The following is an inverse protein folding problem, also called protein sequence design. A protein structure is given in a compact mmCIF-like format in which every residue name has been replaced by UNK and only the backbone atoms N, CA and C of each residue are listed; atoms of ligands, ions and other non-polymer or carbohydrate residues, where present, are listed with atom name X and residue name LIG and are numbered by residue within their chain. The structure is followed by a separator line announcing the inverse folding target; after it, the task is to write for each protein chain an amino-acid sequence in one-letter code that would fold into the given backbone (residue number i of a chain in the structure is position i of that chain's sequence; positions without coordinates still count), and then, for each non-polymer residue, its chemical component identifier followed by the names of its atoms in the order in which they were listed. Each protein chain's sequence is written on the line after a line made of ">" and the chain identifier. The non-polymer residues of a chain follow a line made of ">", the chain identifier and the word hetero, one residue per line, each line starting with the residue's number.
data_IF_454742808155
#
_entry.id   IF_454742808155
#
_cell.length_a   1.000
_cell.length_b   1.000
_cell.length_c   1.000
_cell.angle_alpha   90.00
_cell.angle_beta   90.00
_cell.angle_gamma   90.00
#
_symmetry.space_group_name_H-M   'P 1'
#
loop_
_entity.id
_entity.type
_entity.pdbx_description
1 polymer ?
#
# COMPACT_ATOMS: atom_id res chain seq x y z
N UNK A 1 5.32 -33.11 -23.56
CA UNK A 1 4.64 -32.65 -22.18
C UNK A 1 4.97 -31.37 -22.29
N UNK A 2 3.60 -30.75 -21.91
CA UNK A 2 4.52 -28.83 -21.53
C UNK A 2 5.42 -28.93 -20.31
N UNK A 3 6.55 -28.57 -20.46
CA UNK A 3 7.56 -28.38 -19.17
C UNK A 3 7.22 -27.25 -18.39
N UNK A 4 7.36 -27.43 -16.89
CA UNK A 4 6.19 -26.47 -15.96
C UNK A 4 7.48 -26.37 -14.92
N UNK A 5 7.42 -25.89 -14.09
CA UNK A 5 7.93 -25.51 -12.71
C UNK A 5 6.94 -25.07 -11.48
N UNK A 6 7.51 -25.95 -10.61
CA UNK A 6 6.33 -25.44 -8.86
C UNK A 6 7.21 -24.95 -7.91
N UNK A 7 6.97 -23.89 -7.66
CA UNK A 7 7.64 -23.07 -6.41
C UNK A 7 6.82 -23.04 -5.27
N UNK A 8 7.49 -23.73 -3.65
CA UNK A 8 6.80 -23.56 -2.68
C UNK A 8 6.83 -22.25 -2.36
N UNK A 9 5.68 -21.13 -1.44
CA UNK A 9 5.84 -20.49 -1.02
C UNK A 9 5.57 -20.55 0.42
N UNK A 10 4.91 -19.61 1.16
CA UNK A 10 4.61 -19.57 2.83
C UNK A 10 3.43 -19.99 3.43
N UNK A 11 1.70 -20.28 2.56
CA UNK A 11 0.80 -19.69 2.22
C UNK A 11 0.54 -21.12 1.28
N UNK A 12 0.78 -21.28 0.21
CA UNK A 12 0.96 -21.43 -1.29
C UNK A 12 1.92 -21.94 -1.72
N UNK A 13 1.55 -22.37 -3.24
CA UNK A 13 2.49 -21.76 -4.31
C UNK A 13 2.08 -21.94 -5.34
N UNK A 14 3.55 -21.64 -6.56
CA UNK A 14 3.31 -21.00 -8.05
C UNK A 14 3.46 -22.01 -9.04
N UNK A 15 2.65 -22.08 -9.93
CA UNK A 15 3.44 -22.80 -11.06
C UNK A 15 3.78 -22.63 -11.89
N UNK A 16 4.65 -22.35 -12.75
CA UNK A 16 5.16 -21.74 -14.16
C UNK A 16 5.42 -22.35 -15.41
N UNK A 17 4.80 -21.99 -16.79
CA UNK A 17 5.28 -22.20 -17.44
C UNK A 17 7.11 -22.07 -18.09
N UNK A 18 7.55 -23.29 -18.99
CA UNK A 18 9.06 -23.19 -19.05
C UNK A 18 9.52 -21.77 -19.64
N UNK A 19 8.24 -21.31 -20.68
CA UNK A 19 8.60 -19.97 -21.02
C UNK A 19 8.65 -18.77 -19.84
N UNK A 20 8.03 -18.88 -18.67
CA UNK A 20 8.01 -17.94 -17.69
C UNK A 20 9.10 -18.29 -16.92
N UNK A 21 9.92 -18.81 -17.16
CA UNK A 21 11.44 -19.11 -16.20
C UNK A 21 12.15 -18.75 -16.49
N UNK A 22 13.14 -17.37 -15.52
CA UNK A 22 14.07 -17.13 -15.69
C UNK A 22 15.39 -18.32 -15.92
N UNK A 23 16.21 -18.44 -16.12
CA UNK A 23 17.03 -19.18 -16.68
C UNK A 23 18.82 -18.90 -16.96
N UNK A 24 19.18 -19.82 -16.46
CA UNK A 24 21.56 -19.23 -16.76
C UNK A 24 21.55 -20.55 -17.06
N UNK A 25 21.39 -20.37 -19.14
CA UNK A 25 21.59 -21.83 -19.66
C UNK A 25 20.38 -22.52 -19.67
N UNK A 26 20.58 -23.81 -18.96
CA UNK A 26 19.81 -25.03 -19.10
C UNK A 26 18.89 -25.15 -17.38
N UNK A 27 19.86 -24.04 -16.45
CA UNK A 27 19.50 -24.18 -15.13
C UNK A 27 18.28 -22.96 -15.04
N UNK A 28 17.09 -23.83 -14.41
CA UNK A 28 16.32 -22.87 -13.40
C UNK A 28 17.19 -21.78 -12.68
N UNK A 29 16.51 -20.65 -12.69
CA UNK A 29 16.20 -19.60 -11.48
C UNK A 29 15.49 -19.85 -10.24
N UNK A 30 16.30 -19.66 -9.02
CA UNK A 30 14.89 -20.24 -7.91
C UNK A 30 15.31 -19.17 -6.74
N UNK A 31 14.43 -17.84 -6.88
CA UNK A 31 14.65 -16.86 -5.66
C UNK A 31 14.06 -17.35 -4.56
N UNK A 32 15.29 -17.29 -3.58
CA UNK A 32 14.85 -17.83 -2.37
C UNK A 32 14.71 -16.29 -1.03
N UNK A 33 13.93 -16.23 -0.54
CA UNK A 33 12.97 -14.85 -0.11
C UNK A 33 13.83 -15.22 1.49
N UNK A 34 14.35 -14.02 1.76
CA UNK A 34 15.58 -13.76 3.06
C UNK A 34 14.15 -13.87 4.54
N UNK A 35 14.94 -15.53 5.24
CA UNK A 35 14.07 -15.82 6.30
C UNK A 35 13.17 -16.12 6.28
N UNK A 36 12.16 -16.90 5.10
CA UNK A 36 11.20 -17.52 5.00
C UNK A 36 11.30 -18.76 4.53
N UNK A 37 12.51 -19.02 3.29
CA UNK A 37 12.74 -19.89 2.70
C UNK A 37 11.97 -20.25 1.93
N UNK A 38 10.91 -19.17 1.37
CA UNK A 38 9.87 -19.15 0.44
C UNK A 38 10.32 -19.31 -0.82
N UNK A 39 10.15 -19.34 -1.94
CA UNK A 39 10.72 -19.77 -3.48
C UNK A 39 9.60 -18.80 -4.58
N UNK A 40 10.90 -18.28 -5.29
CA UNK A 40 10.03 -17.30 -6.43
C UNK A 40 10.80 -17.27 -7.62
N UNK A 41 9.89 -17.21 -8.67
CA UNK A 41 10.16 -16.93 -10.11
C UNK A 41 10.75 -15.65 -10.58
N UNK A 42 10.72 -14.53 -9.45
CA UNK A 42 11.73 -13.44 -9.48
C UNK A 42 12.31 -12.67 -8.88
N UNK A 43 13.24 -12.14 -8.90
CA UNK A 43 13.73 -11.54 -7.73
C UNK A 43 13.22 -10.41 -6.98
N UNK A 44 12.59 -10.37 -7.12
CA UNK A 44 11.23 -8.88 -6.79
C UNK A 44 10.02 -8.90 -6.52
N UNK A 45 9.57 -10.51 -5.95
CA UNK A 45 8.43 -11.29 -5.89
C UNK A 45 8.57 -10.99 -4.38
N UNK A 46 7.04 -11.34 -3.42
CA UNK A 46 7.01 -11.48 -2.68
C UNK A 46 6.22 -10.63 -1.67
N UNK A 47 6.67 -9.42 -1.91
CA UNK A 47 6.18 -8.09 -1.63
C UNK A 47 4.40 -7.73 -1.84
N UNK A 48 3.59 -8.69 -2.59
CA UNK A 48 2.60 -9.13 -2.25
C UNK A 48 1.80 -9.87 -2.00
N UNK A 49 0.86 -9.85 -0.90
CA UNK A 49 0.55 -11.00 -0.02
C UNK A 49 0.27 -11.00 0.97
N UNK A 50 0.25 -11.93 2.32
CA UNK A 50 -0.11 -11.91 3.38
C UNK A 50 1.37 -12.57 3.56
N UNK A 51 2.19 -12.85 3.12
CA UNK A 51 3.77 -13.38 3.39
C UNK A 51 4.47 -12.19 3.76
N UNK A 52 4.39 -11.06 2.60
CA UNK A 52 5.19 -10.08 2.48
C UNK A 52 7.03 -10.19 2.66
N UNK A 53 6.89 -11.30 1.53
CA UNK A 53 8.63 -11.94 1.81
C UNK A 53 9.29 -10.75 1.00
N UNK A 54 10.67 -11.09 1.68
CA UNK A 54 11.71 -10.30 1.15
C UNK A 54 12.51 -11.03 0.01
N UNK A 55 12.18 -10.72 -0.95
CA UNK A 55 13.29 -10.86 -2.25
C UNK A 55 14.13 -10.05 -2.96
N UNK A 56 15.02 -10.36 -3.50
CA UNK A 56 16.12 -8.77 -3.51
C UNK A 56 16.86 -9.38 -5.12
N UNK A 57 17.09 -8.95 -6.25
CA UNK A 57 18.07 -9.31 -7.23
C UNK A 57 19.41 -9.27 -6.58
N UNK A 58 20.01 -8.92 -5.44
CA UNK A 58 21.14 -8.56 -4.89
C UNK A 58 21.65 -9.86 -3.53
N UNK A 59 21.06 -10.87 -3.74
CA UNK A 59 21.44 -12.16 -2.74
C UNK A 59 22.56 -12.73 -3.08
N UNK A 60 23.04 -13.75 -2.53
CA UNK A 60 24.03 -14.40 -2.89
C UNK A 60 23.44 -15.77 -3.88
N UNK A 61 24.81 -15.41 -5.03
CA UNK A 61 24.13 -16.76 -5.99
C UNK A 61 25.06 -17.95 -5.86
N UNK A 62 24.28 -19.28 -5.74
CA UNK A 62 24.56 -20.46 -5.59
C UNK A 62 24.23 -21.17 -7.22
N UNK A 63 25.91 -21.61 -7.22
CA UNK A 63 25.86 -22.35 -8.88
C UNK A 63 26.13 -23.95 -8.79
N UNK A 64 25.44 -24.52 -9.87
CA UNK A 64 26.14 -25.55 -9.70
C UNK A 64 27.55 -25.83 -9.72
N UNK A 65 27.85 -26.07 -8.27
CA UNK A 65 29.04 -27.04 -7.36
C UNK A 65 29.05 -26.08 -6.04
N UNK A 66 28.47 -25.19 -5.90
CA UNK A 66 28.44 -24.70 -4.72
C UNK A 66 27.14 -25.34 -3.58
N UNK A 67 26.28 -26.52 -4.25
CA UNK A 67 25.88 -27.11 -3.26
C UNK A 67 26.02 -28.56 -3.98
N UNK A 68 25.64 -29.59 -3.07
CA UNK A 68 24.86 -31.61 -3.49
C UNK A 68 23.63 -31.47 -3.68
N UNK A 69 23.72 -31.70 -4.64
CA UNK A 69 22.01 -32.46 -4.89
C UNK A 69 22.08 -33.87 -4.76
N UNK A 70 21.18 -34.22 -3.54
CA UNK A 70 20.98 -35.73 -2.94
C UNK A 70 19.61 -35.96 -3.56
N UNK A 71 19.64 -37.05 -3.80
CA UNK A 71 18.10 -37.60 -3.36
C UNK A 71 17.28 -37.89 -2.57
N UNK A 72 15.90 -36.96 -3.05
CA UNK A 72 15.14 -36.80 -1.91
C UNK A 72 14.33 -38.33 -0.75
N UNK A 73 13.81 -39.22 -1.78
CA UNK A 73 14.16 -40.69 -1.45
C UNK A 73 15.02 -41.16 -0.04
N UNK A 74 16.32 -40.66 -0.49
CA UNK A 74 16.96 -41.63 -0.03
C UNK A 74 17.46 -41.37 1.47
N UNK A 75 16.97 -40.08 1.80
CA UNK A 75 16.98 -39.20 3.16
C UNK A 75 16.38 -39.81 4.57
N UNK A 76 17.14 -39.91 5.48
CA UNK A 76 16.51 -40.86 6.88
C UNK A 76 15.79 -39.75 7.24
N UNK A 77 15.91 -38.38 7.66
CA UNK A 77 15.03 -37.42 8.11
C UNK A 77 13.65 -36.99 7.53
N UNK A 78 13.23 -38.09 6.39
CA UNK A 78 11.76 -37.90 5.81
C UNK A 78 11.43 -38.62 6.58
N UNK A 79 11.55 -39.91 7.39
CA UNK A 79 10.57 -40.41 8.01
C UNK A 79 10.25 -39.30 9.79
N UNK A 80 10.57 -38.23 9.79
CA UNK A 80 10.89 -37.47 10.73
C UNK A 80 8.89 -36.79 10.81
N UNK A 81 8.40 -37.53 11.42
CA UNK A 81 6.19 -37.28 11.78
C UNK A 81 6.19 -35.90 12.47
N UNK A 82 7.13 -35.26 12.85
CA UNK A 82 7.08 -34.32 14.02
C UNK A 82 6.85 -32.89 13.30
N UNK A 83 6.59 -31.71 13.82
CA UNK A 83 6.72 -30.63 13.04
C UNK A 83 8.13 -30.12 13.28
N UNK A 84 8.27 -29.54 11.89
CA UNK A 84 10.27 -29.03 11.66
C UNK A 84 10.14 -27.97 12.49
N UNK A 85 11.17 -27.45 13.39
CA UNK A 85 11.31 -26.19 13.94
C UNK A 85 11.26 -25.65 15.56
N UNK A 86 11.69 -24.79 16.09
CA UNK A 86 10.59 -24.80 17.61
C UNK A 86 9.07 -24.25 17.93
N UNK A 87 8.54 -25.03 18.72
CA UNK A 87 7.57 -25.62 19.02
C UNK A 87 7.43 -24.73 20.99
N UNK A 88 7.00 -23.67 20.90
CA UNK A 88 7.08 -23.42 22.48
C UNK A 88 6.28 -23.09 22.84
N UNK A 89 4.75 -23.17 22.25
CA UNK A 89 3.55 -22.57 23.33
C UNK A 89 1.92 -23.02 21.93
N UNK A 90 1.16 -23.13 22.54
CA UNK A 90 -0.49 -23.18 21.48
C UNK A 90 -0.47 -21.61 20.66
N UNK A 91 0.44 -20.69 21.17
CA UNK A 91 0.02 -19.22 20.25
C UNK A 91 1.13 -19.90 19.04
N UNK A 92 2.29 -20.63 19.21
CA UNK A 92 2.80 -21.03 17.87
C UNK A 92 2.14 -21.84 16.80
N UNK A 93 1.33 -22.37 17.05
CA UNK A 93 0.18 -22.73 15.95
C UNK A 93 -0.45 -21.69 15.77
N UNK A 94 -1.50 -20.96 16.36
CA UNK A 94 -2.51 -20.15 15.89
C UNK A 94 -1.49 -18.98 15.32
N UNK A 95 -0.80 -18.63 15.28
CA UNK A 95 0.03 -17.70 14.80
C UNK A 95 1.21 -18.17 13.51
N UNK A 96 0.99 -19.51 13.78
CA UNK A 96 1.73 -20.16 12.05
C UNK A 96 3.21 -19.85 12.35
N UNK A 97 3.62 -19.83 14.01
CA UNK A 97 5.16 -20.50 14.04
C UNK A 97 5.87 -21.61 14.46
N UNK A 98 4.69 -22.05 14.97
CA UNK A 98 5.30 -23.79 15.05
C UNK A 98 5.35 -24.41 13.33
N UNK A 99 6.54 -24.68 12.62
CA UNK A 99 6.92 -25.09 11.63
C UNK A 99 6.36 -25.92 11.33
N UNK A 100 6.10 -27.08 9.83
CA UNK A 100 5.57 -27.79 9.18
C UNK A 100 5.56 -29.01 9.96
N UNK A 101 4.83 -29.73 9.86
CA UNK A 101 5.05 -31.79 9.51
C UNK A 101 5.94 -31.79 8.65
N UNK A 102 6.57 -32.93 8.64
CA UNK A 102 7.52 -32.94 8.23
C UNK A 102 6.84 -33.40 5.91
N UNK A 103 7.83 -33.57 5.34
CA UNK A 103 7.42 -33.50 3.91
C UNK A 103 6.52 -34.98 3.63
N UNK A 104 6.80 -35.94 3.89
CA UNK A 104 6.22 -37.25 4.12
C UNK A 104 4.65 -37.34 4.87
N UNK A 105 4.26 -36.41 5.52
CA UNK A 105 3.53 -36.01 6.93
C UNK A 105 2.53 -35.35 6.36
N UNK A 106 2.68 -34.29 5.68
CA UNK A 106 2.37 -32.75 5.60
C UNK A 106 1.56 -33.01 4.39
N UNK A 107 0.19 -32.60 4.26
CA UNK A 107 -1.19 -32.66 3.60
C UNK A 107 -1.23 -31.38 2.91
N UNK A 108 -1.77 -30.98 1.56
CA UNK A 108 -2.30 -29.97 1.01
C UNK A 108 -3.53 -29.43 1.72
N UNK A 109 -4.07 -28.33 1.37
CA UNK A 109 -5.75 -28.21 1.94
C UNK A 109 -6.52 -29.16 1.34
N UNK A 110 -6.41 -30.10 0.14
CA UNK A 110 -7.01 -31.21 -0.71
C UNK A 110 -7.23 -32.47 0.47
N UNK A 111 -6.20 -32.57 1.17
CA UNK A 111 -5.72 -33.71 2.03
C UNK A 111 -4.73 -34.65 1.38
N UNK A 112 -3.99 -34.05 -0.04
CA UNK A 112 -2.92 -35.15 -0.30
C UNK A 112 -1.83 -34.77 0.39
N UNK A 113 -0.96 -35.61 0.07
CA UNK A 113 0.21 -35.78 0.64
C UNK A 113 1.27 -34.89 -0.01
N UNK A 114 1.63 -34.40 0.32
CA UNK A 114 2.96 -33.05 -0.27
C UNK A 114 4.47 -33.46 -0.93
N UNK A 115 4.49 -34.84 -0.10
CA UNK A 115 5.47 -35.79 -1.31
C UNK A 115 5.04 -35.72 -2.39
N UNK A 116 3.94 -36.26 -2.86
CA UNK A 116 3.85 -35.93 -4.47
C UNK A 116 3.77 -34.83 -5.16
N UNK A 117 5.13 -34.36 -5.80
CA UNK A 117 5.57 -33.20 -6.35
C UNK A 117 4.66 -33.07 -7.49
N UNK A 118 4.10 -34.04 -8.12
CA UNK A 118 3.64 -33.91 -9.34
C UNK A 118 2.16 -33.54 -8.92
N UNK A 119 1.60 -34.07 -8.56
CA UNK A 119 0.06 -33.89 -7.84
C UNK A 119 -0.44 -32.38 -7.71
N UNK A 120 0.89 -32.70 -6.26
CA UNK A 120 0.91 -30.97 -5.49
C UNK A 120 1.12 -29.82 -6.91
N UNK A 121 2.10 -30.02 -7.62
CA UNK A 121 2.17 -28.55 -8.36
C UNK A 121 1.19 -28.48 -9.52
N UNK A 122 0.73 -29.66 -10.26
CA UNK A 122 -0.85 -29.40 -10.85
C UNK A 122 -1.80 -28.71 -9.80
N UNK A 123 -2.23 -29.18 -8.98
CA UNK A 123 -2.53 -28.19 -7.72
C UNK A 123 -2.85 -26.92 -7.76
N UNK A 124 -1.18 -26.15 -8.49
CA UNK A 124 -1.18 -24.42 -7.75
C UNK A 124 -1.89 -23.58 -8.85
N UNK A 125 -1.90 -22.65 -8.00
CA UNK A 125 -2.06 -21.38 -9.42
C UNK A 125 -1.14 -21.07 -10.04
N UNK A 126 -1.72 -20.82 -11.41
CA UNK A 126 -0.89 -20.46 -12.65
C UNK A 126 0.72 -19.06 -12.05
N UNK A 127 1.53 -18.77 -12.83
CA UNK A 127 1.92 -18.34 -12.82
C UNK A 127 1.19 -16.71 -13.70
N UNK A 128 1.13 -15.60 -13.25
CA UNK A 128 0.51 -14.33 -13.87
C UNK A 128 1.41 -13.10 -14.35
N UNK A 129 1.71 -13.11 -15.57
CA UNK A 129 2.97 -11.90 -16.12
C UNK A 129 2.64 -10.74 -15.43
N UNK A 130 1.25 -10.04 -15.44
CA UNK A 130 0.82 -9.27 -14.88
C UNK A 130 0.91 -9.25 -13.88
N UNK A 131 0.51 -10.21 -12.84
CA UNK A 131 1.38 -10.05 -11.28
C UNK A 131 2.89 -9.42 -11.43
N UNK A 132 3.79 -10.38 -12.00
CA UNK A 132 4.81 -10.08 -12.20
C UNK A 132 5.06 -8.52 -12.38
N UNK A 133 4.69 -8.01 -13.68
CA UNK A 133 4.77 -6.57 -13.62
C UNK A 133 4.50 -5.98 -12.73
N UNK A 134 3.24 -6.10 -12.03
CA UNK A 134 2.79 -5.15 -10.84
C UNK A 134 3.88 -5.42 -9.12
N UNK A 135 4.10 -5.91 -9.34
CA UNK A 135 5.32 -6.78 -8.02
C UNK A 135 6.93 -6.23 -8.40
N UNK A 136 7.31 -6.27 -9.88
CA UNK A 136 8.43 -5.53 -10.97
C UNK A 136 8.14 -3.72 -10.53
N UNK A 137 7.12 -2.95 -10.77
CA UNK A 137 6.89 -2.19 -10.37
C UNK A 137 7.04 -1.64 -9.11
N UNK A 138 6.31 -2.17 -8.21
CA UNK A 138 6.15 -2.11 -6.49
C UNK A 138 7.88 -2.22 -6.04
N UNK A 139 8.53 -3.52 -6.57
CA UNK A 139 10.05 -3.00 -6.21
C UNK A 139 10.54 -1.92 -6.77
N UNK A 140 10.57 -1.70 -7.87
CA UNK A 140 11.19 -0.37 -8.32
C UNK A 140 10.62 1.08 -7.89
N UNK A 141 9.29 1.23 -7.81
CA UNK A 141 8.64 2.25 -7.28
C UNK A 141 9.28 3.62 -6.73
N UNK A 142 9.75 3.27 -5.78
CA UNK A 142 11.23 4.25 -5.20
C UNK A 142 11.91 5.09 -6.00
N UNK A 143 12.88 4.24 -6.44
CA UNK A 143 13.94 4.75 -7.80
C UNK A 143 13.08 5.43 -9.07
N UNK A 144 11.58 4.76 -9.44
CA UNK A 144 11.15 5.47 -10.41
C UNK A 144 10.73 7.10 -10.02
N UNK A 145 9.91 6.81 -8.57
CA UNK A 145 9.80 7.75 -8.28
C UNK A 145 10.84 8.77 -7.95
N UNK A 146 11.99 8.65 -7.48
CA UNK A 146 13.38 10.11 -7.74
C UNK A 146 13.77 10.35 -9.29
N UNK A 147 13.56 9.15 -9.85
CA UNK A 147 14.04 9.67 -10.82
C UNK A 147 12.64 10.93 -11.50
N UNK A 148 11.61 10.58 -11.85
CA UNK A 148 10.34 11.50 -11.65
C UNK A 148 10.69 12.59 -10.91
N UNK A 149 10.83 12.69 -10.14
CA UNK A 149 10.59 13.80 -8.91
C UNK A 149 12.03 14.87 -9.24
N UNK A 150 13.10 13.89 -9.83
CA UNK A 150 14.22 14.97 -10.08
C UNK A 150 13.96 15.38 -11.40
N UNK A 151 13.37 14.53 -12.44
CA UNK A 151 12.83 15.45 -13.63
C UNK A 151 11.56 16.54 -13.17
N UNK A 152 11.15 16.45 -12.56
CA UNK A 152 10.02 17.26 -12.18
C UNK A 152 10.85 18.59 -11.61
N UNK A 153 11.93 18.56 -10.91
CA UNK A 153 12.49 19.39 -10.16
C UNK A 153 13.53 20.26 -11.33
N UNK A 154 14.03 19.96 -12.67
CA UNK A 154 14.59 20.06 -13.27
C UNK A 154 13.62 21.45 -13.95
N UNK A 155 12.22 20.85 -14.58
CA UNK A 155 11.28 21.37 -15.23
C UNK A 155 10.68 22.38 -14.93
N UNK A 156 10.85 22.34 -13.36
CA UNK A 156 10.43 23.34 -12.44
C UNK A 156 11.51 24.48 -12.05
N UNK A 157 12.64 24.16 -12.38
CA UNK A 157 13.51 25.43 -11.91
C UNK A 157 13.83 25.89 -13.33
N UNK A 158 13.60 25.48 -14.77
CA UNK A 158 13.60 25.44 -15.91
C UNK A 158 12.38 26.67 -16.00
N UNK A 159 11.24 26.40 -15.46
CA UNK A 159 9.82 27.31 -15.37
C UNK A 159 10.25 28.41 -14.80
N UNK A 160 10.68 28.43 -13.63
CA UNK A 160 11.25 29.91 -12.58
C UNK A 160 12.05 30.44 -12.89
N UNK A 161 13.02 29.93 -13.84
CA UNK A 161 13.95 30.46 -14.44
C UNK A 161 13.60 31.84 -15.24
N UNK A 162 13.07 30.74 -16.20
CA UNK A 162 12.32 31.96 -17.41
C UNK A 162 11.31 32.58 -16.65
N UNK A 163 10.48 32.47 -15.29
CA UNK A 163 9.56 33.47 -15.09
C UNK A 163 10.76 34.89 -14.55
N UNK A 164 11.57 34.52 -13.68
CA UNK A 164 12.86 35.40 -13.03
C UNK A 164 12.61 36.54 -14.08
N UNK A 165 13.48 35.72 -15.15
CA UNK A 165 13.44 36.88 -16.32
C UNK A 165 12.54 37.83 -17.37
N UNK A 166 11.22 36.98 -17.13
CA UNK A 166 10.01 37.89 -17.95
C UNK A 166 9.04 38.99 -16.81
N UNK A 167 9.11 38.25 -15.15
CA UNK A 167 8.34 38.96 -14.00
C UNK A 167 9.32 39.48 -13.19
N UNK A 168 10.32 39.02 -12.66
CA UNK A 168 11.22 39.05 -11.68
C UNK A 168 10.37 38.12 -10.47
N UNK A 169 10.96 37.98 -9.71
CA UNK A 169 10.56 37.17 -8.73
C UNK A 169 9.87 38.24 -7.64
N UNK A 170 9.96 39.07 -7.50
CA UNK A 170 9.29 40.09 -6.42
C UNK A 170 9.96 40.46 -5.36
N UNK A 171 9.72 40.90 -4.34
CA UNK A 171 10.34 41.32 -2.77
C UNK A 171 10.23 39.92 -2.12
N UNK A 172 8.88 39.28 -2.19
CA UNK A 172 8.80 38.03 -1.44
C UNK A 172 9.45 36.56 -2.44
N UNK A 173 10.03 36.16 -2.74
CA UNK A 173 10.55 35.35 -3.67
C UNK A 173 9.30 33.82 -3.63
N UNK A 174 8.99 33.89 -2.45
CA UNK A 174 7.47 32.92 -2.41
C UNK A 174 6.38 33.61 -2.49
N UNK A 175 5.72 33.35 -3.55
CA UNK A 175 4.34 34.28 -3.91
C UNK A 175 3.03 33.79 -2.64
N UNK A 176 3.31 32.85 -2.52
CA UNK A 176 2.49 32.30 -1.02
C UNK A 176 2.94 33.70 0.14
N UNK A 177 3.54 33.73 0.28
CA UNK A 177 4.32 35.05 1.50
C UNK A 177 3.26 36.53 1.13
N UNK A 178 2.83 36.58 0.42
CA UNK A 178 2.04 38.02 0.13
C UNK A 178 0.66 37.96 1.51
N UNK A 179 1.37 38.50 2.58
CA UNK A 179 0.33 38.05 3.29
C UNK A 179 0.57 40.06 3.91
N UNK A 180 -0.56 40.89 3.91
CA UNK A 180 -0.41 42.40 4.06
C UNK A 180 -1.38 43.01 4.57
N UNK A 181 -2.50 42.37 5.31
CA UNK A 181 -3.60 42.91 6.17
C UNK A 181 -4.50 41.65 6.08
N UNK A 182 -5.87 42.28 6.29
CA UNK A 182 -7.07 41.87 6.35
C UNK A 182 -7.68 41.81 4.88
N UNK A 183 -7.20 41.53 3.93
CA UNK A 183 -8.23 41.15 2.89
C UNK A 183 -7.87 39.61 2.07
N UNK A 184 -8.88 39.61 0.85
CA UNK A 184 -8.75 38.26 0.00
C UNK A 184 -7.71 37.52 -0.18
N UNK A 185 -6.80 38.09 -0.47
CA UNK A 185 -5.72 37.22 -0.85
C UNK A 185 -4.76 36.76 0.33
N UNK A 186 -4.55 37.89 0.96
CA UNK A 186 -3.86 37.17 2.31
C UNK A 186 -4.50 36.46 3.19
N UNK A 187 -6.51 36.44 3.02
CA UNK A 187 -6.92 35.63 3.78
C UNK A 187 -6.80 34.05 3.11
N UNK A 188 -6.72 33.83 1.50
CA UNK A 188 -6.16 32.77 0.88
C UNK A 188 -5.20 32.13 0.99
N UNK A 189 -3.82 33.14 1.26
CA UNK A 189 -3.13 33.02 1.49
C UNK A 189 -2.69 31.77 3.21
N UNK A 190 -3.29 32.43 4.08
CA UNK A 190 -3.00 32.16 5.45
C UNK A 190 -3.50 30.79 5.13
N UNK A 191 -4.83 30.58 4.49
CA UNK A 191 -5.98 29.44 4.79
C UNK A 191 -4.89 28.43 3.87
N UNK A 192 -3.90 28.66 3.02
CA UNK A 192 -3.30 27.60 2.49
C UNK A 192 -2.28 27.19 3.00
N UNK A 193 -1.55 28.14 3.90
CA UNK A 193 -0.84 27.16 5.17
C UNK A 193 -0.99 26.40 6.22
N UNK A 194 -2.51 27.05 6.94
CA UNK A 194 -2.84 26.15 7.81
C UNK A 194 -3.97 25.15 6.86
N UNK A 195 -3.98 24.89 5.86
CA UNK A 195 -4.40 23.42 4.56
C UNK A 195 -2.91 22.55 4.41
N UNK A 196 -1.73 23.03 4.33
CA UNK A 196 -0.46 22.64 4.45
C UNK A 196 -0.38 21.55 6.08
N UNK A 197 -0.56 22.37 7.05
CA UNK A 197 -0.30 21.88 8.28
C UNK A 197 -1.28 20.68 8.72
N UNK A 198 -2.77 20.76 8.46
CA UNK A 198 -3.73 20.14 8.48
C UNK A 198 -3.51 18.79 7.77
N UNK A 199 -3.17 18.81 6.79
CA UNK A 199 -2.78 17.54 5.89
C UNK A 199 -1.67 17.25 6.38
N UNK A 200 -0.39 17.57 6.72
CA UNK A 200 0.87 17.23 7.99
C UNK A 200 0.32 16.00 8.58
N UNK A 201 -0.75 16.77 9.45
CA UNK A 201 -1.71 15.68 10.83
C UNK A 201 -1.85 15.11 9.75
N UNK A 202 -2.69 15.15 8.79
CA UNK A 202 -3.45 13.98 8.16
C UNK A 202 -2.50 12.87 7.42
N UNK A 203 -1.42 13.36 7.20
CA UNK A 203 -0.42 12.56 6.72
C UNK A 203 -0.10 11.02 7.57
N UNK A 204 0.05 11.72 8.69
CA UNK A 204 1.03 10.64 9.91
C UNK A 204 -0.14 10.03 10.43
N UNK A 205 -1.57 10.23 10.18
CA UNK A 205 -2.79 9.56 11.13
C UNK A 205 -3.60 8.40 10.47
N UNK A 206 -4.25 7.74 10.66
CA UNK A 206 -4.69 6.85 9.96
C UNK A 206 -6.16 7.08 9.21
N UNK A 207 -5.88 6.52 7.56
CA UNK A 207 -6.84 7.06 6.88
C UNK A 207 -8.21 6.08 6.96
N UNK A 208 -7.86 5.03 7.05
CA UNK A 208 -8.69 3.79 7.58
C UNK A 208 -8.52 2.38 8.06
N UNK A 209 -9.46 2.10 9.37
CA UNK A 209 -9.46 1.14 10.03
C UNK A 209 -10.43 -0.08 10.20
N UNK A 210 -9.98 -1.50 10.63
CA UNK A 210 -10.42 -2.03 10.82
C UNK A 210 -9.97 -2.63 11.89
N UNK A 211 -11.08 -2.80 12.81
CA UNK A 211 -10.90 -3.74 13.90
C UNK A 211 -11.73 -4.66 14.37
N UNK A 212 -11.35 -5.65 15.43
CA UNK A 212 -11.86 -6.77 15.87
C UNK A 212 -12.05 -6.88 17.02
N UNK A 213 -12.71 -7.31 17.96
CA UNK A 213 -13.14 -7.92 19.14
C UNK A 213 -13.37 -9.73 19.01
N UNK A 214 -12.81 -10.17 19.00
CA UNK A 214 -12.81 -11.78 19.40
C UNK A 214 -13.15 -12.30 20.59
N UNK A 215 -14.00 -13.26 20.77
CA UNK A 215 -14.61 -13.41 22.15
C UNK A 215 -15.00 -14.72 21.81
N UNK A 216 -13.88 -15.79 21.46
CA UNK A 216 -13.65 -17.16 21.10
C UNK A 216 -13.03 -18.17 22.21
N UNK A 217 -14.00 -19.64 22.43
CA UNK A 217 -13.61 -20.16 23.49
C UNK A 217 -12.49 -20.43 23.27
N UNK A 218 -11.13 -20.30 24.08
CA UNK A 218 -9.92 -20.90 24.16
C UNK A 218 -9.18 -19.41 23.56
N UNK A 219 -9.61 -18.25 23.05
CA UNK A 219 -9.05 -17.44 22.10
C UNK A 219 -9.73 -16.01 22.74
N UNK A 220 -8.96 -15.08 23.35
CA UNK A 220 -9.75 -13.89 23.63
C UNK A 220 -9.14 -12.59 23.94
N UNK A 221 -9.23 -11.54 23.18
CA UNK A 221 -9.23 -10.41 22.86
C UNK A 221 -9.55 -9.86 23.99
N UNK A 222 -8.38 -8.49 25.08
CA UNK A 222 -9.07 -7.57 26.04
C UNK A 222 -9.59 -6.28 25.26
N UNK A 223 -10.21 -6.54 24.02
CA UNK A 223 -11.28 -5.66 23.56
C UNK A 223 -10.84 -5.21 21.93
N UNK A 224 -11.47 -4.55 21.15
CA UNK A 224 -11.09 -4.36 19.94
C UNK A 224 -9.90 -3.96 19.84
N UNK A 225 -9.11 -4.66 18.78
CA UNK A 225 -8.08 -4.28 18.04
C UNK A 225 -7.84 -4.55 16.52
N UNK A 226 -6.79 -3.31 16.32
CA UNK A 226 -7.15 -3.20 15.19
C UNK A 226 -6.26 -4.13 14.09
N UNK A 227 -7.12 -4.82 13.27
CA UNK A 227 -6.55 -6.07 12.29
C UNK A 227 -6.01 -5.65 11.05
N UNK A 228 -6.74 -4.75 10.33
CA UNK A 228 -6.13 -4.00 9.22
C UNK A 228 -6.53 -2.29 9.52
N UNK A 229 -5.40 -1.55 9.00
CA UNK A 229 -4.85 -0.21 9.46
C UNK A 229 -4.51 0.43 7.83
N UNK A 230 -4.85 1.47 7.54
CA UNK A 230 -4.14 2.16 6.07
C UNK A 230 -3.78 3.57 6.75
N UNK A 231 -2.74 4.08 6.78
CA UNK A 231 -2.27 5.37 6.63
C UNK A 231 -0.89 5.51 5.61
N UNK A 232 -0.22 6.67 5.75
CA UNK A 232 0.43 7.12 4.75
C UNK A 232 1.63 6.57 5.06
N UNK A 233 2.33 6.49 6.20
CA UNK A 233 3.65 6.33 6.43
C UNK A 233 3.72 4.70 6.19
N UNK A 234 3.23 3.99 6.42
CA UNK A 234 3.67 2.42 6.45
C UNK A 234 2.49 1.73 5.69
N UNK A 235 1.51 2.25 4.95
CA UNK A 235 0.58 1.93 3.80
C UNK A 235 -0.56 1.37 4.14
N UNK A 236 -0.63 -0.08 3.79
CA UNK A 236 -1.67 -1.29 4.42
C UNK A 236 -1.35 -1.94 5.01
N UNK A 237 -1.48 -2.15 6.61
CA UNK A 237 -0.82 -3.26 7.44
C UNK A 237 -1.98 -4.01 7.88
N UNK A 238 -1.68 -5.19 7.99
CA UNK A 238 -2.45 -6.41 8.57
C UNK A 238 -2.10 -6.72 9.84
N UNK A 239 -2.44 -6.50 10.69
CA UNK A 239 -2.33 -7.30 12.39
C UNK A 239 -3.45 -8.72 12.41
N UNK A 240 -2.38 -9.70 13.55
CA UNK A 240 -3.06 -10.45 13.85
C UNK A 240 -3.59 -10.51 14.84
N UNK A 241 -4.94 -10.33 15.28
CA UNK A 241 -4.75 -11.06 17.18
C UNK A 241 -3.81 -11.52 17.62
N UNK A 242 -3.01 -11.11 18.67
CA UNK A 242 -2.50 -12.57 19.81
C UNK A 242 -2.67 -12.11 20.59
N UNK A 243 -2.38 -13.14 21.69
CA UNK A 243 -3.05 -13.75 23.41
C UNK A 243 -2.31 -12.53 24.34
N UNK A 244 -1.18 -12.04 23.44
CA UNK A 244 -0.19 -11.29 24.51
C UNK A 244 -0.20 -9.91 23.41
N UNK A 245 -0.90 -9.84 22.40
CA UNK A 245 -1.26 -7.89 21.83
C UNK A 245 -1.20 -8.51 20.29
N UNK A 246 -1.39 -7.21 19.22
CA UNK A 246 -1.81 -7.40 17.79
C UNK A 246 0.00 -7.69 17.09
N UNK A 247 0.52 -8.67 16.11
CA UNK A 247 1.18 -9.56 16.05
C UNK A 247 1.10 -9.13 14.44
N UNK A 248 2.01 -7.98 14.03
CA UNK A 248 2.37 -8.14 12.14
C UNK A 248 2.03 -9.14 11.37
N UNK A 249 1.21 -9.00 10.65
CA UNK A 249 1.05 -10.68 9.88
C UNK A 249 1.43 -10.24 8.11
N UNK A 250 1.45 -8.92 7.82
CA UNK A 250 1.64 -8.29 6.62
C UNK A 250 1.31 -7.13 6.23
N UNK A 251 2.63 -6.21 5.46
CA UNK A 251 2.36 -5.29 5.31
C UNK A 251 2.47 -4.46 3.66
N UNK A 252 1.68 -3.84 3.19
CA UNK A 252 1.90 -3.91 2.02
C UNK A 252 2.34 -2.32 1.90
N UNK A 253 4.11 -2.02 2.32
CA UNK A 253 4.74 -0.69 1.94
C UNK A 253 4.26 0.06 1.29
N UNK A 254 3.62 1.37 0.83
CA UNK A 254 3.35 2.32 0.07
C UNK A 254 3.39 3.81 0.34
N UNK A 255 4.55 4.45 0.44
CA UNK A 255 4.84 5.74 0.85
C UNK A 255 4.19 6.95 0.63
N UNK A 256 2.72 6.45 0.93
CA UNK A 256 2.05 7.68 0.32
C UNK A 256 1.99 9.04 0.84
N UNK A 257 2.44 8.95 2.31
CA UNK A 257 3.09 10.59 2.51
C UNK A 257 4.02 11.11 2.12
N UNK A 258 4.94 10.16 1.73
CA UNK A 258 6.14 11.04 0.47
C UNK A 258 5.78 11.55 -0.65
N UNK A 259 4.76 10.63 -1.27
CA UNK A 259 4.38 11.95 -2.61
C UNK A 259 3.32 12.41 -2.31
N UNK A 260 2.70 12.88 -1.54
CA UNK A 260 2.22 13.98 -0.73
C UNK A 260 2.91 15.13 -0.06
N UNK A 261 4.16 15.03 0.07
CA UNK A 261 4.51 15.86 0.88
C UNK A 261 5.45 16.71 -0.24
N UNK A 262 5.95 15.36 -1.14
CA UNK A 262 6.40 16.01 -2.04
C UNK A 262 6.01 17.13 -2.87
N UNK A 263 4.56 16.83 -3.39
CA UNK A 263 3.82 17.50 -3.75
C UNK A 263 3.49 18.48 -3.05
N UNK A 264 3.48 18.62 -1.87
CA UNK A 264 3.58 19.75 -1.11
C UNK A 264 4.95 21.05 -1.51
N UNK A 265 5.79 20.35 -1.37
CA UNK A 265 7.15 21.10 -1.77
C UNK A 265 6.97 21.43 -3.05
N UNK A 266 6.75 20.87 -3.91
CA UNK A 266 6.86 21.08 -5.38
C UNK A 266 5.77 22.06 -5.85
N UNK A 267 4.67 22.00 -5.07
CA UNK A 267 3.36 23.19 -5.05
C UNK A 267 4.03 24.42 -4.85
N UNK A 268 4.52 24.77 -3.65
CA UNK A 268 5.63 25.84 -3.00
C UNK A 268 6.43 26.35 -3.83
N UNK A 269 7.34 25.66 -3.87
CA UNK A 269 8.70 25.95 -5.46
C UNK A 269 7.86 26.61 -6.61
N UNK A 270 6.63 26.01 -6.82
CA UNK A 270 5.72 26.30 -8.15
C UNK A 270 5.03 27.76 -7.96
N UNK A 271 5.00 28.57 -6.60
CA UNK A 271 4.39 29.74 -6.34
C UNK A 271 5.64 30.93 -6.64
N UNK A 272 6.87 30.35 -6.65
CA UNK A 272 7.99 31.24 -6.79
C UNK A 272 8.18 32.25 -7.92
N UNK A 273 7.74 33.66 -7.42
CA UNK A 273 7.29 34.92 -8.46
C UNK A 273 6.68 34.92 -9.38
N UNK A 274 5.18 34.40 -8.26
CA UNK A 274 4.36 34.60 -9.26
C UNK A 274 3.51 35.64 -8.71
N UNK A 275 3.43 36.74 -9.84
CA UNK A 275 3.12 38.19 -9.78
C UNK A 275 1.64 38.83 -9.66
N UNK A 276 0.71 37.56 -9.56
CA UNK A 276 -0.61 37.87 -9.69
C UNK A 276 -1.86 36.38 -8.93
N UNK A 277 -2.43 37.05 -7.92
CA UNK A 277 -3.01 36.14 -7.18
C UNK A 277 -3.77 35.03 -7.79
N UNK A 278 -4.62 35.37 -9.07
CA UNK A 278 -4.92 34.14 -9.88
C UNK A 278 -4.54 33.54 -10.26
N UNK A 279 -3.45 33.49 -10.38
CA UNK A 279 -2.04 31.84 -10.47
C UNK A 279 -1.34 31.52 -10.02
N UNK A 280 -2.12 31.81 -8.09
CA UNK A 280 -1.68 31.19 -6.74
C UNK A 280 -3.17 30.21 -6.59
N UNK A 281 -4.27 31.19 -7.06
CA UNK A 281 -5.73 30.58 -6.69
C UNK A 281 -5.80 29.31 -7.65
N UNK A 282 -5.43 29.05 -8.46
CA UNK A 282 -5.40 28.08 -9.98
C UNK A 282 -4.82 26.88 -8.90
N UNK A 283 -3.37 27.10 -8.29
CA UNK A 283 -2.29 26.27 -7.95
C UNK A 283 -3.08 25.91 -6.76
N UNK A 284 -3.88 26.42 -5.93
CA UNK A 284 -4.89 25.99 -4.63
C UNK A 284 -5.51 25.32 -5.06
N UNK A 285 -7.02 25.92 -6.05
CA UNK A 285 -7.68 24.82 -6.18
C UNK A 285 -6.85 23.04 -6.76
N UNK A 286 -6.21 23.29 -7.21
CA UNK A 286 -5.48 21.97 -8.18
C UNK A 286 -5.15 21.06 -7.05
N UNK A 287 -4.26 21.72 -6.16
CA UNK A 287 -4.20 21.00 -4.99
C UNK A 287 -5.36 20.60 -3.84
N UNK A 288 -6.21 21.48 -3.77
CA UNK A 288 -7.44 20.68 -3.04
C UNK A 288 -8.13 19.61 -3.81
N UNK A 289 -8.47 19.56 -4.91
CA UNK A 289 -8.60 18.91 -6.33
C UNK A 289 -7.82 17.84 -5.69
N UNK A 290 -6.75 17.30 -5.80
CA UNK A 290 -5.81 15.98 -6.01
C UNK A 290 -5.92 15.79 -4.32
N UNK A 291 -6.09 16.11 -3.14
CA UNK A 291 -6.30 15.70 -1.64
C UNK A 291 -7.93 15.11 -1.87
N UNK A 292 -8.85 15.89 -2.07
CA UNK A 292 -10.07 14.77 -2.08
C UNK A 292 -10.14 13.90 -2.93
N UNK A 293 -9.22 14.13 -4.61
CA UNK A 293 -9.13 12.59 -5.26
C UNK A 293 -8.90 11.79 -4.30
N UNK A 294 -7.73 11.97 -3.87
CA UNK A 294 -6.80 10.65 -2.95
C UNK A 294 -8.20 10.26 -2.26
N UNK A 295 -9.04 10.38 -1.12
CA UNK A 295 -9.89 9.97 -0.41
C UNK A 295 -10.98 9.53 -0.83
N UNK A 296 -11.68 10.07 -2.61
CA UNK A 296 -12.38 9.16 -3.09
C UNK A 296 -12.01 8.31 -3.78
N UNK A 297 -10.87 8.09 -3.83
CA UNK A 297 -9.87 6.60 -4.44
C UNK A 297 -10.06 5.61 -3.31
N UNK A 298 -9.48 6.29 -2.11
CA UNK A 298 -9.29 5.35 -0.92
C UNK A 298 -10.87 4.40 -0.45
N UNK A 299 -11.93 5.64 -1.02
CA UNK A 299 -13.32 4.63 -0.33
C UNK A 299 -13.90 3.80 -1.74
N UNK A 300 -13.14 4.16 -3.22
CA UNK A 300 -13.62 3.29 -4.11
C UNK A 300 -13.21 2.37 -4.21
N UNK A 301 -11.51 2.34 -3.49
CA UNK A 301 -10.75 1.10 -3.45
C UNK A 301 -11.45 -0.40 -2.04
N UNK A 302 -11.93 0.50 -1.29
CA UNK A 302 -12.61 0.08 -0.37
C UNK A 302 -14.05 -0.53 -0.35
N UNK A 303 -14.99 0.06 -1.46
CA UNK A 303 -16.49 -0.28 -2.53
C UNK A 303 -15.79 -1.41 -3.23
N UNK A 304 -14.43 -1.73 -4.16
CA UNK A 304 -14.04 -2.46 -4.57
C UNK A 304 -13.90 -3.41 -3.90
N UNK A 305 -13.64 -4.03 -2.70
CA UNK A 305 -12.73 -5.43 -2.30
C UNK A 305 -14.54 -6.00 -2.55
N UNK A 306 -15.52 -5.62 -2.00
CA UNK A 306 -16.89 -6.86 -2.71
C UNK A 306 -16.67 -7.42 -3.42
N UNK A 307 -16.63 -6.76 -4.70
CA UNK A 307 -16.11 -7.14 -6.09
C UNK A 307 -15.40 -8.14 -6.53
N UNK A 308 -14.27 -7.89 -5.41
CA UNK A 308 -13.44 -9.09 -5.64
C UNK A 308 -13.01 -10.31 -4.53
N UNK A 309 -14.44 -10.25 -3.55
CA UNK A 309 -14.22 -11.32 -2.59
C UNK A 309 -15.54 -12.01 -2.81
N UNK A 310 -16.79 -11.78 -3.95
CA UNK A 310 -17.37 -12.28 -4.62
C UNK A 310 -17.66 -12.11 -6.27
N UNK A 311 -17.03 -12.55 -6.87
CA UNK A 311 -16.56 -12.22 -8.40
C UNK A 311 -17.72 -12.84 -9.27
N UNK A 312 -18.35 -13.93 -8.58
CA UNK A 312 -19.25 -14.90 -9.48
C UNK A 312 -20.67 -15.32 -8.71
N UNK A 313 -20.79 -14.37 -7.45
CA UNK A 313 -22.22 -15.30 -6.34
C UNK A 313 -21.85 -16.78 -6.02
N UNK A 314 -21.02 -17.42 -6.23
CA UNK A 314 -20.61 -18.00 -5.45
C UNK A 314 -19.24 -18.44 -4.38
N UNK A 315 -20.09 -18.77 -3.30
CA UNK A 315 -19.38 -18.79 -1.84
C UNK A 315 -18.29 -20.01 -1.75
N UNK A 316 -17.42 -20.08 -2.59
CA UNK A 316 -16.23 -20.82 -2.28
C UNK A 316 -14.91 -19.99 -2.17
N UNK A 317 -14.44 -19.24 -1.04
CA UNK A 317 -13.52 -18.97 -0.79
C UNK A 317 -13.55 -19.69 0.73
N UNK A 318 -12.79 -20.26 0.18
CA UNK A 318 -12.34 -21.33 2.24
C UNK A 318 -12.27 -20.90 3.59
N UNK A 319 -12.18 -19.75 3.04
CA UNK A 319 -12.32 -18.77 4.44
C UNK A 319 -14.17 -18.92 5.05
N UNK A 320 -14.61 -19.38 4.89
CA UNK A 320 -16.24 -19.59 5.25
C UNK A 320 -17.03 -18.31 4.94
N UNK A 321 -18.62 -18.59 4.39
CA UNK A 321 -19.49 -17.96 4.57
C UNK A 321 -19.55 -16.44 4.99
N UNK A 322 -18.99 -16.28 6.31
CA UNK A 322 -18.48 -15.04 7.47
C UNK A 322 -17.42 -14.24 6.82
N UNK A 323 -16.76 -14.73 6.29
CA UNK A 323 -15.44 -13.68 5.70
C UNK A 323 -15.44 -12.66 4.56
N UNK A 324 -16.81 -13.61 3.06
CA UNK A 324 -16.92 -13.00 2.23
C UNK A 324 -18.28 -12.17 2.70
N UNK A 325 -19.24 -12.06 3.74
CA UNK A 325 -20.08 -11.69 4.70
C UNK A 325 -19.36 -10.47 4.74
N UNK A 326 -18.71 -10.13 5.86
CA UNK A 326 -17.57 -9.34 6.60
C UNK A 326 -17.34 -8.35 5.24
N UNK A 327 -16.40 -8.69 4.37
CA UNK A 327 -16.17 -7.91 3.33
C UNK A 327 -17.58 -7.40 2.79
N UNK A 328 -18.20 -7.74 1.96
CA UNK A 328 -19.74 -7.34 1.47
C UNK A 328 -20.25 -6.46 2.66
N UNK A 329 -20.15 -6.63 3.77
CA UNK A 329 -20.72 -5.68 4.77
C UNK A 329 -19.40 -4.15 4.78
N UNK A 330 -17.81 -4.00 5.17
CA UNK A 330 -17.10 -3.02 4.57
C UNK A 330 -17.46 -2.52 3.39
N UNK A 331 -17.08 -3.44 1.87
CA UNK A 331 -17.56 -2.52 0.88
C UNK A 331 -19.14 -1.65 1.10
N UNK A 332 -19.98 -2.28 1.55
CA UNK A 332 -21.33 -1.58 0.70
C UNK A 332 -21.44 -0.07 1.70
N UNK A 333 -20.72 -0.15 3.13
CA UNK A 333 -20.59 0.76 4.15
C UNK A 333 -19.24 1.34 4.63
N UNK A 334 -18.80 1.89 3.29
CA UNK A 334 -17.00 1.79 3.75
C UNK A 334 -16.81 3.42 4.39
N UNK A 335 -17.95 3.92 4.98
CA UNK A 335 -17.31 4.91 5.55
C UNK A 335 -17.12 4.60 6.94
N UNK A 336 -17.92 3.70 7.63
CA UNK A 336 -17.96 3.19 8.30
C UNK A 336 -19.25 2.25 9.01
N UNK A 337 -18.86 1.32 9.79
CA UNK A 337 -19.85 0.42 10.25
C UNK A 337 -19.31 -0.84 11.18
N UNK A 338 -20.27 -1.29 11.61
CA UNK A 338 -20.41 -2.47 12.54
C UNK A 338 -20.61 -4.11 12.07
N UNK A 339 -20.12 -5.25 12.09
CA UNK A 339 -20.69 -6.83 12.09
C UNK A 339 -20.27 -7.28 12.57
N UNK A 340 -21.46 -8.10 13.40
CA UNK A 340 -20.94 -9.26 14.16
C UNK A 340 -21.15 -10.74 13.57
N UNK A 341 -20.37 -11.73 14.23
CA UNK A 341 -20.75 -12.69 13.35
C UNK A 341 -20.56 -14.08 14.71
N UNK A 342 -21.24 -14.94 14.64
CA UNK A 342 -21.05 -16.34 15.41
C UNK A 342 -19.72 -17.50 14.39
N UNK A 343 -18.89 -17.39 15.17
CA UNK A 343 -18.39 -18.71 14.40
C UNK A 343 -18.74 -20.22 15.32
N UNK A 344 -19.35 -20.99 14.56
CA UNK A 344 -20.36 -22.18 15.12
C UNK A 344 -19.17 -23.41 15.15
N UNK A 345 -18.28 -23.59 14.66
CA UNK A 345 -17.91 -25.06 14.11
C UNK A 345 -17.44 -25.83 15.43
N UNK A 346 -16.97 -27.45 15.21
CA UNK A 346 -17.39 -28.91 15.76
C UNK A 346 -16.37 -28.78 17.15
N UNK A 347 -15.35 -27.39 17.50
CA UNK A 347 -14.95 -27.27 18.75
C UNK A 347 -14.14 -25.71 18.94
N UNK A 348 -15.43 -24.60 17.93
CA UNK A 348 -14.61 -23.67 18.44
C UNK A 348 -16.25 -22.86 18.22
N UNK A 349 -16.51 -22.45 19.52
CA UNK A 349 -17.81 -21.38 19.56
C UNK A 349 -17.61 -20.17 20.15
N UNK A 350 -17.85 -19.01 19.32
CA UNK A 350 -17.82 -17.97 19.94
C UNK A 350 -18.30 -16.69 19.17
N UNK A 351 -18.35 -15.58 19.55
CA UNK A 351 -18.41 -14.37 18.72
C UNK A 351 -17.37 -13.40 18.11
N UNK A 352 -17.76 -12.59 17.29
CA UNK A 352 -16.55 -11.97 16.05
C UNK A 352 -17.17 -10.54 16.46
N UNK A 353 -16.79 -9.49 16.94
CA UNK A 353 -17.23 -8.33 16.45
C UNK A 353 -16.16 -7.08 15.44
N UNK A 354 -16.77 -6.93 14.50
CA UNK A 354 -15.99 -6.19 13.62
C UNK A 354 -16.24 -4.57 13.30
N UNK A 355 -15.43 -3.44 13.69
CA UNK A 355 -15.80 -2.08 13.62
C UNK A 355 -14.73 -1.66 12.54
N UNK A 356 -15.05 -0.82 11.29
CA UNK A 356 -14.22 -0.30 10.37
C UNK A 356 -14.98 1.17 10.22
N UNK A 357 -13.93 2.05 9.78
CA UNK A 357 -14.34 3.28 9.29
C UNK A 357 -13.47 4.06 8.84
N UNK A 358 -13.53 5.31 8.80
CA UNK A 358 -12.42 6.57 8.35
C UNK A 358 -12.28 6.88 9.45
N UNK A 359 -10.49 6.87 9.35
CA UNK A 359 -9.58 7.56 10.56
C UNK A 359 -9.56 9.00 10.71
N UNK A 360 -9.18 9.23 11.49
CA UNK A 360 -9.32 11.15 11.33
C UNK A 360 -7.83 11.95 10.76
N UNK A 361 -6.93 10.55 10.45
CA UNK A 361 -5.69 11.22 9.14
C UNK A 361 -6.73 11.17 7.48
N UNK A 362 -7.46 10.30 7.06
CA UNK A 362 -8.37 10.90 5.98
C UNK A 362 -9.57 12.31 6.10
N UNK A 363 -10.03 12.26 7.49
CA UNK A 363 -10.61 13.56 7.82
C UNK A 363 -10.17 14.42 7.45
N UNK A 364 -8.80 14.63 8.00
CA UNK A 364 -7.85 15.93 8.25
C UNK A 364 -7.58 16.03 6.47
N UNK A 365 -7.22 15.29 5.85
CA UNK A 365 -6.96 15.23 4.93
C UNK A 365 -7.92 15.88 3.59
N UNK A 366 -9.30 15.50 4.04
CA UNK A 366 -10.64 16.13 3.24
C UNK A 366 -10.50 17.19 3.94
N UNK A 367 -10.67 17.58 5.00
CA UNK A 367 -11.10 18.84 5.60
C UNK A 367 -9.93 20.13 4.79
N UNK A 368 -8.59 19.38 5.08
CA UNK A 368 -7.18 20.91 4.06
C UNK A 368 -7.95 20.29 2.03
N UNK A 369 -8.37 19.29 1.80
CA UNK A 369 -8.32 19.99 0.63
C UNK A 369 -9.70 20.50 0.52
N UNK A 370 -10.49 20.62 1.01
CA UNK A 370 -11.73 21.82 1.12
C UNK A 370 -11.02 23.12 1.81
N UNK A 371 -10.35 23.51 2.65
CA UNK A 371 -9.63 24.61 3.03
C UNK A 371 -8.77 25.24 1.69
N UNK A 372 -8.19 24.58 0.92
CA UNK A 372 -7.25 24.61 -0.58
C UNK A 372 -8.36 25.13 -1.49
N UNK A 373 -9.55 24.61 -1.92
CA UNK A 373 -10.94 24.74 -2.20
C UNK A 373 -10.98 26.42 -2.17
N UNK A 374 -11.08 26.60 -1.13
CA UNK A 374 -11.81 27.93 -0.97
C UNK A 374 -10.49 28.77 -0.78
N UNK A 375 -8.90 28.86 -0.27
CA UNK A 375 -8.16 29.42 -0.48
C UNK A 375 -7.87 29.91 -2.43
N UNK A 376 -8.30 28.54 -2.85
CA UNK A 376 -8.02 28.73 -4.48
C UNK A 376 -8.98 30.27 -5.02
N UNK A 377 -10.22 29.58 -4.28
CA UNK A 377 -11.36 30.50 -5.08
C UNK A 377 -11.14 32.12 -4.61
N UNK A 378 -10.49 32.31 -3.06
CA UNK A 378 -10.19 33.78 -3.15
C UNK A 378 -9.24 34.66 -3.00
N UNK A 379 -7.96 33.80 -3.67
CA UNK A 379 -6.69 33.81 -4.60
C UNK A 379 -6.97 34.58 -5.88
N UNK A 380 -8.41 34.32 -6.62
CA UNK A 380 -9.23 34.22 -8.15
C UNK A 380 -9.55 35.12 -8.13
N UNK A 381 -10.48 35.20 -6.81
CA UNK A 381 -11.41 36.44 -6.69
C UNK A 381 -11.06 37.60 -6.66
N UNK A 382 -10.15 37.05 -5.47
CA UNK A 382 -8.64 39.11 -5.69
C UNK A 382 -8.08 39.30 -6.57
N UNK A 383 -7.67 38.83 -7.57
CA UNK A 383 -7.11 38.98 -8.48
C UNK A 383 -5.84 40.10 -8.37
N UNK A 384 -5.28 40.27 -7.50
CA UNK A 384 -4.63 41.47 -7.23
C UNK A 384 -2.87 40.64 -7.59
N UNK A 385 -2.19 41.99 -8.11
CA UNK A 385 -0.77 42.17 -8.55
C UNK A 385 -0.08 42.52 -7.18
N UNK A 386 0.46 41.50 -6.99
CA UNK A 386 2.07 41.05 -5.88
C UNK A 386 3.10 42.33 -6.47
N UNK A 387 3.59 42.33 -6.96
CA UNK A 387 4.85 43.10 -7.39
C UNK A 387 4.61 43.40 -9.16
N UNK A 388 5.07 44.63 -9.31
CA UNK A 388 5.62 45.06 -10.70
C UNK A 388 6.28 44.12 -11.47
N UNK A 389 5.63 43.79 -12.13
CA UNK A 389 7.02 42.77 -13.37
C UNK A 389 8.29 43.61 -14.11
N UNK A 390 9.02 42.80 -14.67
CA UNK A 390 10.50 43.47 -15.25
C UNK A 390 10.16 44.07 -16.63
N UNK A 391 9.06 42.93 -17.00
CA UNK A 391 8.54 43.11 -18.62
C UNK A 391 7.07 43.39 -18.83
N UNK A 392 6.55 44.64 -19.03
CA UNK A 392 5.02 44.81 -18.79
C UNK A 392 4.30 44.17 -19.68
N UNK A 393 3.18 43.40 -19.11
CA UNK A 393 2.04 42.45 -19.57
C UNK A 393 1.01 43.26 -19.69
N UNK A 394 1.06 43.92 -21.43
CA UNK A 394 0.12 44.69 -22.01
C UNK A 394 -1.13 45.18 -21.20
N UNK A 395 -1.33 46.08 -21.32
CA UNK A 395 -2.30 47.34 -20.63
C UNK A 395 -3.73 46.85 -19.80
N UNK A 396 -3.63 46.53 -18.73
CA UNK A 396 -4.97 46.38 -17.53
C UNK A 396 -5.59 48.12 -18.06
N UNK A 397 -7.12 47.96 -17.89
CA UNK A 397 -8.50 49.11 -18.42
C UNK A 397 -7.87 49.23 -16.85
N UNK A 398 -7.24 49.34 -15.62
CA UNK A 398 -7.98 49.94 -14.45
C UNK A 398 -6.91 51.28 -14.22
N UNK A 399 -6.91 51.68 -15.29
CA UNK A 399 -6.32 53.05 -14.94
C UNK A 399 -7.34 54.24 -15.20
N UNK A 400 -8.34 54.04 -15.02
CA UNK A 400 -9.55 55.13 -15.00
C UNK A 400 -10.66 54.70 -14.03
#
# INVERSE_FOLDING_TARGET
>A
GEKWVAYSQHYSGQKAMWSQVEREGDHIKVYVARGSHANYLRCYSGKLGIASDVVGCNGQILRPGDYDLVELGSQSWLGYNVLWGEVNSVEDFVLGRAGPQGPMFRQDMNGNYMWNGITWGEGLLPASDLLFMLEWFLYHFVTIFIIITLVSLLIMFIRIYRRHKKYGLGPRIVSMLYIDGFNLKSIGNILCFAGIIIAVFGLINEWYVVSADINVEGYQTSGMIDVISINGLNGVQVTLPGLNGPVPMGSVLFPFSLVILVGFVFMTLSTIGIYRSRKLGVKYLSRGIKLIVLIVLLLVSIMALGVIANPNGSSEFEGGDYVARLIGSISSKPFGGEYVFSIGEENVNGLVSVKWGMGIGAVLLFVSGVIFLIAGVLEITANKVFFKPKTPVGKTEDEN
#
